data_IF_596990751124
#
_entry.id   IF_596990751124
#
_cell.length_a   1.000
_cell.length_b   1.000
_cell.length_c   1.000
_cell.angle_alpha   90.00
_cell.angle_beta   90.00
_cell.angle_gamma   90.00
#
_symmetry.space_group_name_H-M   'P 1'
#
loop_
_entity.id
_entity.type
_entity.pdbx_description
1 polymer ?
#
# COMPACT_ATOMS: atom_id res chain seq x y z
N UNK A 1 29.51 15.48 45.61
CA UNK A 1 28.65 15.10 45.09
C UNK A 1 28.32 13.91 44.16
N UNK A 2 28.33 12.65 44.22
CA UNK A 2 28.60 11.70 43.12
C UNK A 2 27.54 12.16 41.86
N UNK A 3 28.06 12.50 40.75
CA UNK A 3 26.65 12.45 39.77
C UNK A 3 26.19 10.82 39.24
N UNK A 4 25.11 10.98 39.71
CA UNK A 4 24.38 9.84 39.29
C UNK A 4 24.10 9.81 37.84
N UNK A 5 25.18 8.93 37.20
CA UNK A 5 24.98 9.16 35.74
C UNK A 5 23.96 8.10 35.58
N UNK A 6 22.94 8.78 35.24
CA UNK A 6 20.96 7.94 34.65
C UNK A 6 22.07 7.02 33.15
N UNK A 7 21.78 6.06 33.67
CA UNK A 7 21.64 4.86 32.64
C UNK A 7 20.64 4.92 31.85
N UNK A 8 21.19 4.81 30.45
CA UNK A 8 19.63 4.44 29.79
C UNK A 8 18.59 3.26 29.78
N UNK A 9 17.73 3.05 29.75
CA UNK A 9 17.20 1.61 30.25
C UNK A 9 16.39 1.55 29.16
N UNK A 10 16.99 0.91 28.01
CA UNK A 10 15.98 0.11 26.94
C UNK A 10 14.98 -0.22 27.35
N UNK A 11 14.42 0.14 26.57
CA UNK A 11 12.67 -0.12 26.47
C UNK A 11 12.01 -1.29 25.52
N UNK A 12 12.92 -0.95 24.68
CA UNK A 12 12.93 -1.92 23.45
C UNK A 12 12.43 -3.56 23.33
N UNK A 13 11.44 -3.46 23.61
CA UNK A 13 11.14 -5.47 24.05
C UNK A 13 10.72 -5.92 22.90
N UNK A 14 11.86 -7.11 22.45
CA UNK A 14 11.80 -7.98 21.50
C UNK A 14 12.51 -7.83 20.23
N UNK A 15 13.91 -6.37 21.00
CA UNK A 15 14.85 -6.13 19.94
C UNK A 15 15.78 -7.08 20.32
N UNK A 16 16.21 -8.06 19.03
CA UNK A 16 17.43 -8.74 18.88
C UNK A 16 19.08 -7.72 18.72
N UNK A 17 19.98 -7.88 19.62
CA UNK A 17 21.07 -6.92 19.68
C UNK A 17 21.56 -7.12 18.34
N UNK A 18 21.60 -8.72 17.93
CA UNK A 18 22.30 -8.78 16.59
C UNK A 18 21.40 -8.77 15.38
N UNK A 19 21.78 -8.28 14.11
CA UNK A 19 21.01 -8.02 12.91
C UNK A 19 21.06 -9.47 12.09
N UNK A 20 19.96 -10.30 11.55
CA UNK A 20 20.23 -11.02 10.70
C UNK A 20 20.75 -10.72 9.39
N UNK A 21 21.57 -11.27 8.83
CA UNK A 21 21.79 -11.12 7.45
C UNK A 21 20.70 -10.86 6.33
N UNK A 22 20.77 -9.96 5.61
CA UNK A 22 19.73 -9.30 4.70
C UNK A 22 18.78 -10.56 4.54
N UNK A 23 19.17 -11.67 3.63
CA UNK A 23 18.75 -12.62 2.69
C UNK A 23 17.62 -13.32 3.98
N UNK A 24 18.23 -13.63 5.35
CA UNK A 24 17.16 -14.09 6.41
C UNK A 24 16.31 -13.56 6.67
N UNK A 25 16.57 -12.25 7.17
CA UNK A 25 15.41 -11.22 7.55
C UNK A 25 14.66 -11.08 6.22
N UNK A 26 14.73 -10.66 4.88
CA UNK A 26 13.80 -11.04 3.91
C UNK A 26 12.77 -12.24 3.88
N UNK A 27 13.52 -13.31 3.92
CA UNK A 27 12.76 -14.63 4.03
C UNK A 27 11.79 -14.63 5.20
N UNK A 28 12.42 -13.56 6.24
CA UNK A 28 11.45 -14.04 7.44
C UNK A 28 9.91 -12.93 6.92
N UNK A 29 10.32 -12.07 6.69
CA UNK A 29 9.28 -11.10 5.84
C UNK A 29 8.46 -11.45 4.92
N UNK A 30 8.73 -12.76 4.27
CA UNK A 30 7.97 -13.35 3.75
C UNK A 30 7.44 -14.28 4.23
N UNK A 31 8.23 -15.01 5.20
CA UNK A 31 7.13 -15.74 6.04
C UNK A 31 5.98 -15.23 6.97
N UNK A 32 6.16 -14.09 7.39
CA UNK A 32 5.13 -12.84 7.55
C UNK A 32 3.94 -13.10 6.68
N UNK A 33 4.34 -12.65 5.75
CA UNK A 33 3.55 -12.15 4.26
C UNK A 33 2.54 -13.58 4.26
N UNK A 34 3.20 -14.81 4.01
CA UNK A 34 2.36 -16.08 4.22
C UNK A 34 1.73 -16.52 5.00
N UNK A 35 2.10 -15.96 6.22
CA UNK A 35 1.15 -16.58 7.99
C UNK A 35 0.27 -15.24 8.02
N UNK A 36 0.22 -14.15 7.95
CA UNK A 36 -0.84 -13.22 7.73
C UNK A 36 -1.71 -12.77 7.34
N UNK A 37 -1.30 -12.90 5.48
CA UNK A 37 -2.13 -12.92 4.35
C UNK A 37 -2.65 -14.11 3.89
N UNK A 38 -3.39 -14.76 4.73
CA UNK A 38 -4.38 -15.69 4.51
C UNK A 38 -6.00 -15.55 3.79
N UNK A 39 -6.40 -13.95 3.79
CA UNK A 39 -7.30 -13.80 3.09
C UNK A 39 -7.21 -13.36 1.54
N UNK A 40 -7.50 -13.68 0.60
CA UNK A 40 -7.74 -13.13 -0.58
C UNK A 40 -9.25 -12.29 -0.85
N UNK A 41 -8.76 -10.83 -1.08
CA UNK A 41 -10.24 -10.28 -1.15
C UNK A 41 -10.56 -10.84 -2.71
N UNK A 42 -12.16 -11.20 -2.25
CA UNK A 42 -12.69 -12.28 -3.14
C UNK A 42 -13.51 -10.81 -4.15
N UNK A 43 -14.08 -9.81 -3.99
CA UNK A 43 -14.50 -8.84 -4.67
C UNK A 43 -13.74 -8.43 -6.47
N UNK A 44 -12.64 -8.55 -6.32
CA UNK A 44 -11.87 -8.66 -7.14
C UNK A 44 -12.29 -9.71 -8.10
N UNK A 45 -12.13 -11.23 -7.65
CA UNK A 45 -12.46 -12.03 -8.83
C UNK A 45 -13.82 -12.31 -8.97
N UNK A 46 -15.03 -11.63 -8.45
CA UNK A 46 -16.41 -11.18 -8.59
C UNK A 46 -16.15 -9.91 -9.99
N UNK A 47 -15.75 -9.15 -9.05
CA UNK A 47 -15.71 -8.12 -11.11
C UNK A 47 -15.08 -8.95 -11.75
N UNK A 48 -14.01 -9.57 -11.69
CA UNK A 48 -13.38 -9.97 -12.99
C UNK A 48 -14.27 -11.29 -13.79
N UNK A 49 -14.81 -11.61 -13.37
CA UNK A 49 -15.80 -12.83 -13.89
C UNK A 49 -17.33 -12.16 -13.84
N UNK A 50 -17.77 -10.74 -14.01
CA UNK A 50 -18.52 -10.20 -14.29
C UNK A 50 -20.10 -9.94 -13.46
N UNK A 51 -19.69 -11.39 -12.26
CA UNK A 51 -20.98 -11.56 -11.24
C UNK A 51 -21.26 -10.90 -10.25
N UNK A 52 -19.76 -9.73 -9.76
CA UNK A 52 -20.55 -8.83 -8.53
C UNK A 52 -21.56 -7.75 -9.20
N UNK A 53 -22.60 -7.44 -8.28
CA UNK A 53 -23.60 -5.81 -8.49
C UNK A 53 -23.02 -5.40 -8.81
N UNK A 54 -23.63 -4.43 -8.92
CA UNK A 54 -23.75 -2.50 -9.67
C UNK A 54 -23.63 -2.14 -8.57
N UNK A 55 -25.03 -2.33 -7.65
CA UNK A 55 -24.66 -1.57 -5.61
C UNK A 55 -23.53 -1.51 -5.69
N UNK A 56 -22.50 -2.88 -5.25
CA UNK A 56 -21.49 -3.68 -4.98
C UNK A 56 -20.05 -3.09 -5.74
N UNK A 57 -20.51 -2.68 -7.32
CA UNK A 57 -19.11 -2.44 -7.60
C UNK A 57 -18.82 -1.02 -7.38
N UNK A 58 -20.68 -0.25 -7.11
CA UNK A 58 -20.43 1.30 -6.86
C UNK A 58 -19.66 1.76 -5.35
N UNK A 59 -20.21 0.41 -4.22
CA UNK A 59 -19.41 0.81 -2.86
C UNK A 59 -17.76 0.44 -3.24
N UNK A 60 -17.30 -0.43 -3.73
CA UNK A 60 -16.19 -0.97 -3.81
C UNK A 60 -15.29 0.32 -4.51
N UNK A 61 -15.92 0.67 -6.15
CA UNK A 61 -15.50 2.16 -6.23
C UNK A 61 -15.08 3.64 -5.39
N UNK A 62 -15.84 3.56 -4.47
CA UNK A 62 -15.58 3.95 -3.00
C UNK A 62 -14.71 3.80 -2.24
N UNK A 63 -14.50 2.51 -2.38
CA UNK A 63 -13.26 2.07 -0.95
C UNK A 63 -11.76 2.67 -1.62
N UNK A 64 -12.07 2.65 -3.30
CA UNK A 64 -10.71 2.61 -3.98
C UNK A 64 -10.19 4.39 -4.11
N UNK A 65 -11.29 4.95 -4.24
CA UNK A 65 -11.21 6.90 -4.12
C UNK A 65 -10.78 6.62 -2.98
N UNK A 66 -11.52 6.48 -1.71
CA UNK A 66 -10.78 6.75 -0.44
C UNK A 66 -9.51 6.22 -0.04
N UNK A 67 -8.68 5.14 -0.63
CA UNK A 67 -7.40 5.18 -0.70
C UNK A 67 -6.62 5.52 -1.58
N UNK A 68 -7.05 5.81 -2.72
CA UNK A 68 -6.38 6.53 -3.13
C UNK A 68 -5.58 8.23 -2.89
N UNK A 69 -7.03 9.06 -2.49
CA UNK A 69 -7.24 10.32 -2.48
C UNK A 69 -6.45 10.72 -0.80
N UNK A 70 -6.11 9.39 0.11
CA UNK A 70 -5.67 9.50 0.92
C UNK A 70 -4.57 9.16 1.08
N UNK A 71 -3.69 8.20 0.47
CA UNK A 71 -2.22 7.29 0.00
C UNK A 71 -1.59 9.00 -0.80
N UNK A 72 -2.04 9.29 -1.93
CA UNK A 72 -1.26 9.84 -2.82
C UNK A 72 -0.53 11.28 -2.41
N UNK A 73 -0.90 11.78 -1.80
CA UNK A 73 -0.23 13.04 -0.95
C UNK A 73 0.80 12.60 0.06
N UNK A 74 0.70 11.18 0.72
CA UNK A 74 1.84 10.55 1.79
C UNK A 74 2.93 10.23 1.03
N UNK A 75 3.22 10.15 0.08
CA UNK A 75 4.36 9.47 -0.62
C UNK A 75 5.47 10.51 -0.61
N UNK A 76 5.20 11.91 -0.74
CA UNK A 76 5.87 13.28 0.06
C UNK A 76 6.87 12.81 1.44
N UNK A 77 6.56 11.94 2.46
CA UNK A 77 7.12 11.69 3.84
C UNK A 77 7.59 10.76 3.23
N UNK A 78 7.95 9.76 1.97
CA UNK A 78 9.42 9.16 1.55
C UNK A 78 9.95 9.71 1.25
N UNK A 79 9.80 11.11 0.14
CA UNK A 79 10.63 11.58 -0.63
C UNK A 79 11.21 12.38 0.61
N UNK A 80 10.65 13.14 1.32
CA UNK A 80 11.69 13.82 2.47
C UNK A 80 12.44 13.04 3.51
N UNK A 81 11.99 11.76 3.62
CA UNK A 81 12.71 10.82 4.63
C UNK A 81 13.98 10.12 3.82
N UNK A 82 14.01 10.16 2.33
CA UNK A 82 14.65 9.44 1.96
C UNK A 82 16.48 9.33 2.47
N UNK A 83 17.35 8.38 2.54
CA UNK A 83 17.93 7.83 3.63
C UNK A 83 19.56 8.28 2.96
N UNK A 84 19.89 9.53 1.64
CA UNK A 84 20.77 9.38 0.80
C UNK A 84 21.68 10.63 1.12
N UNK A 85 22.28 11.09 2.54
CA UNK A 85 22.54 12.53 2.59
C UNK A 85 23.74 12.23 2.10
N UNK A 86 24.80 11.03 1.89
CA UNK A 86 25.88 11.85 1.35
C UNK A 86 26.20 11.24 -0.19
N UNK A 87 24.90 11.12 -1.09
CA UNK A 87 24.81 11.60 -2.11
C UNK A 87 25.27 12.78 -3.01
N UNK A 88 26.16 12.97 -3.33
CA UNK A 88 27.06 14.28 -4.44
C UNK A 88 25.52 15.20 -5.30
N UNK A 89 25.30 14.05 -6.16
CA UNK A 89 23.98 14.15 -6.89
C UNK A 89 22.77 13.75 -6.03
N UNK A 90 21.77 14.56 -6.88
CA UNK A 90 20.16 13.69 -6.65
C UNK A 90 20.25 12.11 -7.87
N UNK A 91 20.80 12.15 -8.70
CA UNK A 91 21.48 11.35 -9.77
C UNK A 91 21.58 9.70 -8.81
N UNK A 92 22.57 10.07 -7.73
CA UNK A 92 22.89 9.11 -7.07
C UNK A 92 21.85 8.47 -5.98
N UNK A 93 20.96 9.05 -5.74
CA UNK A 93 20.42 8.83 -4.31
C UNK A 93 19.27 8.30 -5.25
N UNK A 94 19.11 6.51 -4.98
CA UNK A 94 18.03 5.65 -5.72
C UNK A 94 16.62 6.06 -4.84
N UNK A 95 17.07 6.06 -3.13
CA UNK A 95 16.16 5.89 -2.78
C UNK A 95 15.60 7.17 -2.86
N UNK A 96 15.71 9.13 -3.18
CA UNK A 96 15.11 9.66 -3.73
C UNK A 96 14.39 9.71 -4.72
N UNK A 97 15.28 9.10 -5.55
CA UNK A 97 14.88 8.70 -7.02
C UNK A 97 13.57 8.25 -7.23
N UNK A 98 13.55 7.46 -6.78
CA UNK A 98 12.27 6.08 -6.58
C UNK A 98 11.26 6.84 -6.45
N UNK A 99 10.93 7.01 -5.06
CA UNK A 99 10.34 8.45 -4.34
C UNK A 99 9.43 9.31 -4.82
N UNK A 100 10.68 9.77 -5.64
CA UNK A 100 10.03 11.40 -6.40
C UNK A 100 9.35 11.08 -7.91
N UNK A 101 9.78 10.35 -8.38
CA UNK A 101 8.95 9.65 -9.64
C UNK A 101 7.96 8.99 -9.23
N UNK A 102 7.74 7.97 -8.31
CA UNK A 102 6.29 7.60 -8.11
C UNK A 102 5.46 8.86 -7.10
N UNK A 103 5.83 9.72 -6.61
CA UNK A 103 5.02 10.98 -6.20
C UNK A 103 4.43 11.38 -7.50
N UNK A 104 5.58 12.05 -8.38
CA UNK A 104 5.36 12.70 -9.67
C UNK A 104 4.17 11.40 -10.82
N UNK A 105 4.58 10.46 -10.96
CA UNK A 105 3.09 9.05 -11.41
C UNK A 105 1.90 9.82 -10.91
N UNK A 106 1.75 9.23 -9.56
CA UNK A 106 0.86 9.64 -8.50
C UNK A 106 -0.46 10.56 -8.52
N UNK A 107 0.68 11.94 -9.03
CA UNK A 107 0.43 13.37 -8.99
C UNK A 107 0.16 13.86 -10.37
N UNK A 108 0.49 13.23 -11.03
CA UNK A 108 0.11 13.57 -12.63
C UNK A 108 1.21 14.26 -13.34
N UNK A 109 2.68 14.38 -12.37
CA UNK A 109 3.63 15.06 -13.29
C UNK A 109 4.44 14.63 -13.88
N UNK A 110 4.22 13.11 -14.36
CA UNK A 110 5.20 12.51 -15.09
C UNK A 110 4.46 11.78 -16.20
N UNK A 111 3.26 13.09 -16.85
CA UNK A 111 2.62 12.73 -17.67
C UNK A 111 1.67 11.81 -18.03
N UNK A 112 1.10 11.06 -17.05
CA UNK A 112 -0.19 10.21 -16.90
C UNK A 112 -1.09 11.49 -16.55
N UNK A 113 -2.56 11.36 -16.47
CA UNK A 113 -3.38 11.84 -15.02
C UNK A 113 -3.35 11.56 -13.60
N UNK A 114 -3.30 12.66 -13.11
CA UNK A 114 -3.40 12.21 -11.34
C UNK A 114 -4.16 11.31 -10.83
N UNK A 115 -3.38 9.87 -10.29
CA UNK A 115 -4.24 8.98 -9.72
C UNK A 115 -5.91 9.01 -9.24
N UNK A 116 -5.65 10.18 -8.54
CA UNK A 116 -6.90 10.78 -7.58
C UNK A 116 -8.18 10.86 -8.95
N UNK A 117 -8.02 11.65 -9.76
CA UNK A 117 -8.33 12.03 -10.79
C UNK A 117 -9.12 10.93 -11.60
N UNK A 118 -8.45 9.77 -12.20
CA UNK A 118 -8.45 8.93 -12.89
C UNK A 118 -9.66 8.09 -11.60
N UNK A 119 -9.92 8.23 -10.16
CA UNK A 119 -11.17 7.41 -9.56
C UNK A 119 -11.63 7.99 -9.66
N UNK A 120 -11.96 9.20 -9.38
CA UNK A 120 -12.91 10.09 -9.80
C UNK A 120 -13.96 10.28 -10.88
N UNK A 121 -13.35 10.09 -11.75
CA UNK A 121 -13.68 9.60 -13.71
C UNK A 121 -14.47 8.88 -13.24
N UNK A 122 -13.78 7.26 -12.52
CA UNK A 122 -14.16 6.07 -12.50
C UNK A 122 -15.47 6.00 -11.35
N UNK A 123 -15.93 6.86 -10.79
CA UNK A 123 -16.85 6.78 -9.81
C UNK A 123 -18.02 7.79 -10.72
N UNK A 124 -17.45 8.26 -11.26
CA UNK A 124 -18.30 9.46 -12.45
C UNK A 124 -19.32 8.29 -13.55
N UNK A 125 -18.45 7.60 -13.66
CA UNK A 125 -18.64 6.67 -15.17
C UNK A 125 -20.18 5.55 -14.70
N UNK A 126 -19.60 5.26 -13.57
CA UNK A 126 -20.58 4.45 -12.27
C UNK A 126 -21.67 5.14 -11.86
N UNK A 127 -21.87 6.36 -12.18
CA UNK A 127 -23.11 7.69 -11.86
C UNK A 127 -23.14 7.80 -10.39
N UNK A 128 -21.99 7.84 -9.85
CA UNK A 128 -21.90 8.39 -8.53
C UNK A 128 -21.26 10.15 -8.49
N UNK A 129 -22.10 10.70 -7.24
CA UNK A 129 -21.90 12.07 -7.54
C UNK A 129 -20.42 12.41 -7.10
N UNK A 130 -20.08 13.42 -6.98
CA UNK A 130 -18.94 13.95 -6.41
C UNK A 130 -19.40 14.57 -4.85
N UNK A 131 -20.46 14.60 -4.21
CA UNK A 131 -21.13 14.83 -3.01
C UNK A 131 -21.29 13.34 -2.34
N UNK A 132 -21.79 12.34 -3.08
CA UNK A 132 -21.40 11.02 -2.55
C UNK A 132 -20.18 10.42 -1.84
N UNK A 133 -18.97 11.00 -3.05
CA UNK A 133 -17.78 10.63 -3.23
C UNK A 133 -17.23 11.29 -1.66
N UNK A 134 -17.56 12.57 -1.51
CA UNK A 134 -16.93 13.56 0.08
C UNK A 134 -17.92 13.20 1.08
N UNK A 135 -18.76 12.86 1.14
CA UNK A 135 -19.64 12.20 2.20
C UNK A 135 -19.46 10.67 2.63
N UNK A 136 -18.55 9.98 1.53
CA UNK A 136 -18.24 8.65 1.82
C UNK A 136 -17.79 8.35 3.18
N UNK A 137 -17.88 7.09 3.97
CA UNK A 137 -17.61 6.51 4.78
C UNK A 137 -16.82 4.93 4.58
N UNK A 138 -15.70 5.05 4.60
CA UNK A 138 -15.14 3.70 4.20
C UNK A 138 -15.37 2.81 5.29
N UNK A 139 -15.10 1.53 5.34
CA UNK A 139 -15.39 0.23 6.04
C UNK A 139 -14.57 0.60 7.13
N UNK A 140 -15.02 0.30 8.30
CA UNK A 140 -13.32 0.73 9.46
C UNK A 140 -12.37 -0.42 9.56
N UNK A 141 -12.48 -0.93 8.59
CA UNK A 141 -11.04 -2.40 8.14
C UNK A 141 -10.51 -1.49 7.14
N UNK A 142 -11.24 -0.66 6.13
CA UNK A 142 -10.22 0.16 5.29
C UNK A 142 -9.83 1.33 6.22
N UNK A 143 -10.53 2.55 6.85
CA UNK A 143 -9.85 3.03 7.56
C UNK A 143 -8.55 2.53 8.45
N UNK A 144 -8.13 1.82 9.03
CA UNK A 144 -7.56 1.00 9.85
C UNK A 144 -6.62 0.34 8.56
N UNK A 145 -6.66 -0.13 7.66
CA UNK A 145 -5.44 -0.46 7.10
C UNK A 145 -4.80 0.86 6.53
N UNK A 146 -5.28 2.00 5.94
CA UNK A 146 -5.01 3.19 5.51
C UNK A 146 -4.40 4.20 6.42
N UNK A 147 -4.93 4.31 7.46
CA UNK A 147 -4.64 4.86 8.76
C UNK A 147 -2.97 4.71 9.53
N UNK A 148 -2.77 3.17 9.19
CA UNK A 148 -1.64 2.41 9.82
C UNK A 148 -0.86 2.07 8.58
N UNK A 149 -1.21 2.31 7.40
CA UNK A 149 0.06 2.28 6.84
C UNK A 149 0.53 3.79 6.72
N UNK A 150 -0.44 4.76 6.82
CA UNK A 150 0.75 6.58 6.49
C UNK A 150 0.97 6.46 8.24
N UNK A 151 0.76 5.95 9.40
CA UNK A 151 1.42 5.92 11.10
C UNK A 151 2.74 5.88 10.51
N UNK A 152 3.30 4.58 9.82
CA UNK A 152 4.77 3.84 9.57
C UNK A 152 5.36 4.75 8.28
N UNK A 153 4.27 5.60 7.34
CA UNK A 153 4.82 6.36 6.00
C UNK A 153 5.50 7.81 6.96
N UNK A 154 5.57 7.46 7.96
CA UNK A 154 5.50 9.41 8.69
C UNK A 154 6.66 9.03 9.78
N UNK A 155 6.98 8.13 10.35
CA UNK A 155 7.45 7.38 11.59
C UNK A 155 9.29 7.60 11.10
N UNK A 156 9.42 6.65 10.48
CA UNK A 156 10.92 6.42 9.24
C UNK A 156 10.99 6.10 8.01
N UNK A 157 12.03 6.44 7.05
CA UNK A 157 12.08 6.31 5.93
C UNK A 157 11.91 4.82 6.24
N UNK A 158 12.95 3.88 6.61
CA UNK A 158 12.98 2.66 6.72
C UNK A 158 11.47 1.62 7.09
N UNK A 159 10.81 2.38 8.11
CA UNK A 159 9.53 1.51 8.46
C UNK A 159 8.03 2.05 7.18
N UNK A 160 8.47 3.11 6.54
CA UNK A 160 7.67 3.92 5.44
C UNK A 160 7.79 2.91 4.09
N UNK A 161 9.12 2.98 3.56
CA UNK A 161 9.62 1.84 2.63
C UNK A 161 9.00 0.39 2.87
N UNK A 162 9.14 -0.23 4.42
CA UNK A 162 8.26 -1.46 4.91
C UNK A 162 6.94 -1.12 4.51
N UNK A 163 6.23 -0.51 5.30
CA UNK A 163 4.77 -0.15 4.98
C UNK A 163 4.22 -0.46 3.76
N UNK A 164 4.32 0.98 2.98
CA UNK A 164 4.06 0.93 1.79
C UNK A 164 5.10 0.83 0.52
N UNK A 165 6.02 0.61 0.38
CA UNK A 165 6.52 0.23 -0.74
C UNK A 165 6.80 -1.60 -0.74
N UNK A 166 7.09 -2.29 0.52
CA UNK A 166 7.04 -3.71 0.86
C UNK A 166 5.62 -4.44 0.45
N UNK A 167 5.36 -4.26 1.74
CA UNK A 167 3.59 -4.76 1.99
C UNK A 167 3.02 -3.95 1.78
N UNK A 168 3.10 -3.03 0.73
CA UNK A 168 2.26 -2.66 -0.27
C UNK A 168 2.32 -2.68 -1.52
N UNK A 169 3.03 -2.19 -2.09
CA UNK A 169 3.08 -2.13 -3.68
C UNK A 169 3.37 -3.41 -3.90
N UNK A 170 4.42 -4.15 -3.36
CA UNK A 170 4.98 -5.20 -3.56
C UNK A 170 3.82 -6.46 -3.05
N UNK A 171 3.63 -6.13 -2.34
CA UNK A 171 2.27 -7.23 -2.19
C UNK A 171 0.91 -6.97 -3.09
N UNK A 172 0.73 -5.61 -3.28
CA UNK A 172 -0.55 -5.35 -4.36
C UNK A 172 0.15 -6.09 -5.91
N UNK A 173 1.65 -5.61 -6.45
CA UNK A 173 1.74 -6.56 -7.66
C UNK A 173 1.83 -7.95 -7.21
N UNK A 174 1.79 -8.83 -6.28
CA UNK A 174 1.93 -10.34 -6.37
C UNK A 174 0.67 -10.85 -6.23
N UNK A 175 -0.15 -9.67 -6.15
CA UNK A 175 -2.23 -10.74 -6.70
C UNK A 175 -2.62 -10.71 -7.78
N UNK A 176 -1.56 -9.64 -8.73
CA UNK A 176 -2.39 -9.70 -9.90
C UNK A 176 -3.71 -8.70 -10.09
N UNK A 177 -4.54 -7.96 -9.04
CA UNK A 177 -5.50 -7.42 -8.92
C UNK A 177 -5.53 -6.39 -9.78
N UNK A 178 -4.76 -5.65 -10.59
CA UNK A 178 -5.16 -4.21 -11.32
C UNK A 178 -5.87 -5.13 -12.55
N UNK A 179 -4.64 -5.94 -13.13
CA UNK A 179 -4.95 -6.41 -14.62
C UNK A 179 -6.54 -7.47 -14.47
N UNK A 180 -6.82 -8.08 -13.01
CA UNK A 180 -8.26 -8.00 -13.33
C UNK A 180 -9.35 -7.39 -13.22
N UNK A 181 -8.98 -6.56 -12.08
CA UNK A 181 -10.20 -5.24 -12.38
C UNK A 181 -10.05 -4.65 -13.46
N UNK A 182 -8.73 -4.28 -14.03
CA UNK A 182 -9.10 -3.68 -15.60
C UNK A 182 -9.95 -4.76 -16.88
N UNK A 183 -9.46 -5.55 -16.83
CA UNK A 183 -9.97 -6.89 -17.50
C UNK A 183 -11.35 -7.26 -17.63
N UNK A 184 -12.04 -7.11 -16.21
CA UNK A 184 -12.75 -7.56 -15.65
C UNK A 184 -14.10 -6.36 -16.23
N UNK A 185 -14.10 -4.63 -15.86
CA UNK A 185 -14.68 -3.70 -15.58
C UNK A 185 -14.69 -3.33 -17.30
N UNK A 186 -13.73 -3.46 -18.12
CA UNK A 186 -13.89 -3.59 -19.19
C UNK A 186 -14.86 -4.35 -20.26
N UNK A 187 -14.67 -5.83 -19.88
CA UNK A 187 -15.20 -6.64 -20.35
C UNK A 187 -17.02 -7.28 -20.09
N UNK A 188 -16.72 -6.68 -19.04
CA UNK A 188 -18.24 -7.37 -17.92
C UNK A 188 -19.07 -6.19 -17.81
N UNK A 189 -18.63 -4.71 -17.13
CA UNK A 189 -19.51 -3.48 -17.11
C UNK A 189 -19.25 -2.08 -18.68
N UNK A 190 -18.58 -2.47 -19.52
CA UNK A 190 -18.42 -1.84 -20.50
C UNK A 190 -17.50 -0.36 -19.83
N UNK A 191 -16.61 -0.70 -18.78
CA UNK A 191 -16.02 0.37 -18.39
C UNK A 191 -14.58 0.39 -18.53
N UNK A 192 -14.06 1.53 -19.23
CA UNK A 192 -12.65 1.39 -18.39
C UNK A 192 -12.15 2.21 -17.76
N UNK A 193 -11.17 1.71 -16.99
CA UNK A 193 -10.66 2.94 -15.79
C UNK A 193 -9.49 2.92 -16.14
N UNK A 194 -8.42 4.15 -16.49
CA UNK A 194 -7.32 3.95 -16.57
C UNK A 194 -6.48 4.01 -15.28
N UNK A 195 -6.43 4.16 -14.09
CA UNK A 195 -6.17 4.12 -13.19
C UNK A 195 -5.84 1.82 -13.52
N UNK A 196 -6.46 1.21 -13.23
CA UNK A 196 -6.16 -0.32 -13.70
C UNK A 196 -5.06 -0.04 -14.59
N UNK A 197 -5.14 0.19 -15.84
CA UNK A 197 -4.32 -0.07 -16.36
C UNK A 197 -2.98 0.18 -16.02
N UNK A 198 -2.80 1.46 -16.11
CA UNK A 198 -1.71 2.08 -15.64
C UNK A 198 -1.25 1.10 -14.29
N UNK A 199 -1.68 0.77 -12.99
CA UNK A 199 -0.83 0.02 -12.24
C UNK A 199 -0.67 -1.77 -12.89
N UNK A 200 -1.73 -2.23 -13.82
CA UNK A 200 -1.61 -3.23 -14.38
C UNK A 200 -0.16 -3.54 -15.27
N UNK A 201 0.35 -2.53 -15.52
CA UNK A 201 2.24 -2.78 -16.08
C UNK A 201 3.09 -1.94 -15.83
N UNK A 202 2.94 -1.13 -15.04
CA UNK A 202 3.77 -0.23 -13.69
C UNK A 202 4.11 -1.40 -12.43
N UNK A 203 3.11 -1.67 -11.41
CA UNK A 203 3.09 -2.40 -9.99
C UNK A 203 4.30 -3.51 -10.22
N UNK A 204 4.78 -4.56 -11.16
CA UNK A 204 5.45 -5.48 -11.11
C UNK A 204 7.09 -4.48 -10.65
N UNK A 205 7.35 -3.67 -11.77
CA UNK A 205 8.27 -2.27 -11.59
C UNK A 205 8.47 -1.45 -9.63
N UNK A 206 7.34 -1.05 -9.42
CA UNK A 206 7.38 -0.54 -8.45
C UNK A 206 7.59 -1.70 -7.28
N UNK A 207 7.46 -2.92 -7.26
CA UNK A 207 7.52 -3.91 -6.50
C UNK A 207 8.76 -4.50 -5.92
N UNK A 208 9.93 -4.73 -7.13
CA UNK A 208 10.99 -5.13 -7.21
C UNK A 208 11.98 -3.58 -6.78
N UNK A 209 11.18 -2.64 -7.00
CA UNK A 209 12.04 -1.26 -6.41
C UNK A 209 11.90 -1.28 -5.01
N UNK A 210 11.16 -1.69 -4.84
CA UNK A 210 11.06 -1.41 -2.63
C UNK A 210 11.07 -2.92 -2.37
N UNK A 211 11.47 -3.98 -3.00
CA UNK A 211 12.64 -5.06 -2.67
C UNK A 211 13.83 -4.72 -2.62
N UNK A 212 13.94 -3.91 -3.43
CA UNK A 212 15.48 -3.55 -3.64
C UNK A 212 15.86 -2.80 -2.92
N UNK A 213 15.50 -1.39 -2.64
CA UNK A 213 15.72 -0.39 -1.75
C UNK A 213 15.54 -1.11 -0.65
N UNK A 214 14.57 -1.63 -0.23
CA UNK A 214 14.32 -2.32 1.56
C UNK A 214 15.44 -3.28 2.00
N UNK A 215 15.96 -3.84 1.33
CA UNK A 215 17.66 -4.72 1.09
C UNK A 215 18.75 -4.14 1.76
N UNK A 216 18.94 -2.62 1.18
CA UNK A 216 19.72 -1.72 1.25
C UNK A 216 19.52 -1.31 3.03
N UNK A 217 18.60 -1.15 3.31
CA UNK A 217 18.68 -0.55 4.63
C UNK A 217 18.39 -1.29 5.48
N UNK A 218 17.70 -2.19 5.64
CA UNK A 218 17.37 -3.74 6.64
C UNK A 218 18.56 -4.28 7.20
N UNK A 219 20.07 -3.33 7.56
CA UNK A 219 21.17 -3.77 7.62
C UNK A 219 21.36 -4.00 9.37
N UNK A 220 20.69 -3.06 9.84
CA UNK A 220 20.80 -3.53 11.46
C UNK A 220 19.29 -3.80 11.96
N UNK A 221 20.30 -3.95 13.67
CA UNK A 221 18.86 -5.82 14.19
C UNK A 221 17.91 -3.99 14.77
N UNK A 222 18.16 -2.46 14.98
CA UNK A 222 17.37 -1.83 15.10
C UNK A 222 16.20 -1.58 13.69
N UNK A 223 17.00 -1.58 13.06
CA UNK A 223 15.78 -1.32 11.67
C UNK A 223 14.92 -2.42 11.55
N UNK A 224 15.80 -3.64 11.26
CA UNK A 224 15.00 -4.85 11.04
C UNK A 224 13.83 -5.03 12.40
N UNK A 225 13.82 -4.99 13.63
CA UNK A 225 12.65 -5.07 14.55
C UNK A 225 11.74 -3.85 14.10
N UNK A 226 12.02 -2.76 13.79
CA UNK A 226 10.42 -1.56 13.11
C UNK A 226 10.22 -2.14 12.14
N UNK A 227 11.13 -2.93 10.82
CA UNK A 227 10.61 -3.30 9.72
C UNK A 227 9.73 -4.54 9.79
N UNK A 228 9.90 -4.95 10.67
CA UNK A 228 9.68 -6.17 11.44
C UNK A 228 7.75 -5.75 12.06
N UNK A 229 8.26 -4.78 12.79
CA UNK A 229 6.95 -4.51 13.31
C UNK A 229 5.97 -3.76 12.38
N UNK A 230 6.26 -2.77 11.40
CA UNK A 230 5.62 -2.21 10.73
C UNK A 230 4.60 -3.41 9.57
N UNK A 231 5.59 -4.25 9.04
CA UNK A 231 4.98 -5.42 7.97
C UNK A 231 3.97 -6.58 8.56
N UNK A 232 4.52 -6.25 10.14
CA UNK A 232 3.23 -7.36 10.56
C UNK A 232 2.11 -6.84 10.81
N UNK A 233 2.32 -5.43 11.46
CA UNK A 233 1.01 -4.32 11.81
C UNK A 233 -0.10 -3.85 10.50
N UNK A 234 0.86 -4.04 9.01
CA UNK A 234 0.16 -3.21 8.05
C UNK A 234 -0.71 -4.82 7.31
N UNK A 235 0.05 -5.54 7.22
CA UNK A 235 -0.55 -6.82 6.71
C UNK A 235 -1.58 -7.38 7.91
N UNK A 236 -1.76 -7.27 8.80
CA UNK A 236 -2.54 -7.54 10.17
C UNK A 236 -4.03 -6.86 9.55
N UNK A 237 -3.90 -5.35 8.88
CA UNK A 237 -4.73 -4.46 8.67
C UNK A 237 -5.60 -4.90 7.50
N UNK A 238 -4.12 -5.29 6.43
CA UNK A 238 -5.09 -5.07 4.95
C UNK A 238 -5.59 -6.53 5.06
N UNK A 239 -5.46 -7.93 5.89
CA UNK A 239 -5.90 -8.87 5.74
C UNK A 239 -7.25 -8.79 6.36
N UNK A 240 -7.59 -7.77 7.47
CA UNK A 240 -8.49 -7.72 8.35
C UNK A 240 -9.20 -6.96 7.07
N UNK A 241 -9.27 -5.77 6.34
CA UNK A 241 -9.73 -5.72 5.49
C UNK A 241 -10.22 -6.35 4.10
N UNK A 242 -9.63 -6.98 3.78
CA UNK A 242 -9.52 -8.36 3.00
C UNK A 242 -10.99 -8.88 3.61
N UNK A 243 -11.15 -9.56 4.66
CA UNK A 243 -12.15 -10.56 5.10
C UNK A 243 -13.53 -9.68 5.32
N UNK A 244 -12.99 -7.85 5.88
CA UNK A 244 -14.43 -7.45 5.86
C UNK A 244 -15.14 -7.27 4.64
N UNK A 245 -14.09 -6.89 3.71
CA UNK A 245 -14.27 -6.48 2.06
C UNK A 245 -15.45 -7.97 1.54
N UNK A 246 -14.89 -9.24 1.91
CA UNK A 246 -15.20 -10.54 1.57
C UNK A 246 -16.90 -10.86 2.01
N UNK A 247 -16.98 -9.92 3.39
CA UNK A 247 -18.33 -10.19 4.53
C UNK A 247 -19.51 -9.59 3.54
N UNK A 248 -19.21 -8.53 1.91
CA UNK A 248 -20.35 -8.14 1.53
C UNK A 248 -20.99 -9.07 0.32
N UNK A 249 -19.83 -9.98 0.24
CA UNK A 249 -20.85 -11.18 -0.62
C UNK A 249 -21.56 -11.61 0.19
N UNK A 250 -21.91 -11.97 1.40
CA UNK A 250 -22.80 -12.47 2.21
C UNK A 250 -24.39 -11.49 1.77
N UNK A 251 -24.26 -10.29 1.38
CA UNK A 251 -25.16 -9.96 1.62
C UNK A 251 -26.52 -9.88 0.13
N UNK A 252 -27.89 -9.90 0.73
CA UNK A 252 -28.43 -10.34 -0.36
C UNK A 252 -28.16 -9.15 -1.77
N UNK A 253 -28.23 -9.57 -2.69
CA UNK A 253 -27.96 -8.68 -4.31
C UNK A 253 -26.36 -8.53 -4.29
N UNK A 254 -25.50 -8.77 -3.51
CA UNK A 254 -24.10 -8.95 -3.72
C UNK A 254 -23.53 -9.32 -5.28
N UNK A 255 -24.29 -10.56 -5.68
CA UNK A 255 -24.30 -10.89 -6.91
C UNK A 255 -25.24 -11.17 -8.08
N UNK A 256 -25.33 -10.93 -9.27
CA UNK A 256 -26.08 -10.84 -10.33
C UNK A 256 -26.54 -11.81 -10.78
#
# INVERSE_FOLDING_TARGET
MADEIRKFKDIRVGLTTESLPVEEFMAELDHIQSSVCVTRNQLWSHVADGTLSEEHLRRFCKEYYFLGVTYTGEFASLVANAPDPDALTLDQSEHFAHWIQNLADETGYAGDANHVTMKVEWARMLGISDEDLLSYVPVPATLGAVLGTMYYMRRSYEEGLAAFGWAGERFAASTGYAQLMYEGLRDHYGIEVPNFAVHAYAEVDHGDAADYLLRQVVTTAAVQHRVRRAVRHVFTLRNARAQALNLWLEEPGALR
#
